data_IF_120601231367
#
_entry.id   IF_120601231367
#
_cell.length_a   1.000
_cell.length_b   1.000
_cell.length_c   1.000
_cell.angle_alpha   90.00
_cell.angle_beta   90.00
_cell.angle_gamma   90.00
#
_symmetry.space_group_name_H-M   'P 1'
#
loop_
_entity.id
_entity.type
_entity.pdbx_description
1 polymer ?
#
# COMPACT_ATOMS: atom_id res chain seq x y z
N UNK A 1 -22.43 27.92 -1.74
CA UNK A 1 -21.59 26.72 -0.92
C UNK A 1 -21.44 25.82 -2.20
N UNK A 2 -20.66 25.90 -2.96
CA UNK A 2 -20.34 25.38 -4.50
C UNK A 2 -19.66 24.50 -3.69
N UNK A 3 -20.46 22.68 -4.05
CA UNK A 3 -20.43 21.38 -4.13
C UNK A 3 -19.14 21.28 -4.76
N UNK A 4 -17.62 21.58 -5.34
CA UNK A 4 -16.87 21.89 -6.18
C UNK A 4 -16.79 20.12 -5.82
N UNK A 5 -17.33 19.19 -6.79
CA UNK A 5 -16.85 17.64 -7.02
C UNK A 5 -15.50 17.92 -7.74
N UNK A 6 -14.32 18.06 -7.29
CA UNK A 6 -13.43 18.22 -7.83
C UNK A 6 -13.18 16.90 -8.52
N UNK A 7 -12.93 16.96 -9.91
CA UNK A 7 -12.49 15.82 -11.04
C UNK A 7 -11.55 14.87 -10.23
N UNK A 8 -11.43 13.91 -10.28
CA UNK A 8 -10.21 12.87 -9.69
C UNK A 8 -8.10 13.35 -9.83
N UNK A 9 -8.76 14.13 -11.56
CA UNK A 9 -7.69 14.16 -11.84
C UNK A 9 -7.27 15.80 -11.34
N UNK A 10 -7.86 16.81 -10.26
CA UNK A 10 -7.29 17.82 -10.11
C UNK A 10 -7.29 17.19 -8.68
N UNK A 11 -7.96 16.36 -7.76
CA UNK A 11 -7.70 15.63 -6.41
C UNK A 11 -5.93 15.15 -6.72
N UNK A 12 -6.19 14.36 -7.66
CA UNK A 12 -4.34 14.10 -7.93
C UNK A 12 -2.78 14.99 -7.82
N UNK A 13 -3.31 15.97 -8.43
CA UNK A 13 -2.82 17.01 -8.76
C UNK A 13 -2.35 17.92 -7.37
N UNK A 14 -3.16 18.29 -6.57
CA UNK A 14 -3.42 18.88 -5.13
C UNK A 14 -3.43 17.86 -4.09
N UNK A 15 -3.38 16.59 -4.00
CA UNK A 15 -2.64 16.28 -3.29
C UNK A 15 -1.00 16.03 -2.39
N UNK A 16 -1.24 16.08 -1.24
CA UNK A 16 0.26 16.67 -1.03
C UNK A 16 0.49 15.63 -0.04
N UNK A 17 1.46 14.94 0.79
CA UNK A 17 1.80 14.46 1.56
C UNK A 17 1.76 15.41 3.07
N UNK A 18 2.20 16.51 2.84
CA UNK A 18 1.89 17.41 3.76
C UNK A 18 2.69 17.33 5.14
N UNK A 19 3.21 16.36 5.27
CA UNK A 19 4.34 15.78 6.86
C UNK A 19 3.35 15.02 7.16
N UNK A 20 2.26 14.83 6.71
CA UNK A 20 1.67 13.38 7.30
C UNK A 20 2.60 12.02 6.35
N UNK A 21 2.37 10.81 7.81
CA UNK A 21 2.75 9.41 7.41
C UNK A 21 2.88 8.98 5.74
N UNK A 22 4.08 8.67 4.99
CA UNK A 22 3.65 8.28 3.78
C UNK A 22 2.86 7.00 3.33
N UNK A 23 2.73 6.63 4.54
CA UNK A 23 1.46 5.34 4.07
C UNK A 23 -0.14 6.23 4.17
N UNK A 24 -0.34 7.16 4.87
CA UNK A 24 -1.23 8.07 4.77
C UNK A 24 -1.94 8.78 3.17
N UNK A 25 -0.90 8.95 2.70
CA UNK A 25 -0.23 9.93 1.20
C UNK A 25 -0.54 8.67 0.33
N UNK A 26 0.11 7.72 0.84
CA UNK A 26 -0.18 6.33 -0.45
C UNK A 26 -1.96 5.98 -0.74
N UNK A 27 -2.20 5.65 0.80
CA UNK A 27 -3.51 5.40 0.61
C UNK A 27 -4.61 6.44 -0.38
N UNK A 28 -4.27 7.36 -0.21
CA UNK A 28 -5.24 8.78 -0.40
C UNK A 28 -4.78 8.28 -2.11
N UNK A 29 -3.45 8.50 -2.84
CA UNK A 29 -3.46 8.46 -3.85
C UNK A 29 -3.41 7.35 -4.78
N UNK A 30 -3.62 6.11 -3.63
CA UNK A 30 -4.01 4.92 -5.08
C UNK A 30 -5.19 5.12 -4.58
N UNK A 31 -6.00 5.42 -3.88
CA UNK A 31 -7.88 5.52 -3.51
C UNK A 31 -8.04 6.84 -4.58
N UNK A 32 -7.15 7.20 -5.36
CA UNK A 32 -8.20 7.98 -6.93
C UNK A 32 -7.57 8.17 -7.89
N UNK A 33 -6.05 7.38 -7.61
CA UNK A 33 -5.54 6.98 -8.92
C UNK A 33 -6.41 6.21 -10.28
N UNK A 34 -7.10 5.00 -9.65
CA UNK A 34 -7.96 4.35 -10.68
C UNK A 34 -8.76 4.73 -11.32
N UNK A 35 -9.21 5.86 -10.37
CA UNK A 35 -10.68 6.77 -11.16
C UNK A 35 -10.10 7.89 -12.62
N UNK A 36 -8.70 7.79 -12.79
CA UNK A 36 -8.59 8.72 -13.71
C UNK A 36 -7.39 8.05 -14.74
N UNK A 37 -7.67 8.53 -16.39
CA UNK A 37 -7.29 7.68 -17.31
C UNK A 37 -6.01 8.10 -17.89
N UNK A 38 -5.02 8.29 -16.44
CA UNK A 38 -3.63 9.00 -17.06
C UNK A 38 -2.62 7.58 -17.18
N UNK A 39 -1.63 7.42 -17.50
CA UNK A 39 -0.30 6.35 -17.64
C UNK A 39 0.56 6.80 -16.31
N UNK A 40 0.79 5.43 -16.34
CA UNK A 40 1.96 4.82 -14.97
C UNK A 40 3.02 6.04 -15.09
N UNK A 41 3.60 6.61 -16.24
CA UNK A 41 4.68 7.29 -15.97
C UNK A 41 3.83 8.65 -15.46
N UNK A 42 2.78 9.57 -16.11
CA UNK A 42 2.15 10.18 -15.51
C UNK A 42 2.01 10.57 -14.17
N UNK A 43 0.85 9.26 -13.28
CA UNK A 43 1.23 8.99 -12.12
C UNK A 43 2.28 9.12 -11.33
N UNK A 44 3.16 8.11 -11.76
CA UNK A 44 4.66 8.22 -11.17
C UNK A 44 4.90 9.84 -11.04
N UNK A 45 5.31 10.67 -11.71
CA UNK A 45 5.51 12.10 -11.21
C UNK A 45 4.63 12.51 -10.67
N UNK A 46 2.97 12.58 -10.62
CA UNK A 46 2.04 13.34 -9.81
C UNK A 46 2.40 12.97 -8.46
N UNK A 47 2.43 11.12 -8.02
CA UNK A 47 2.91 10.83 -6.95
C UNK A 47 4.24 11.18 -6.05
N UNK A 48 5.04 11.79 -7.12
CA UNK A 48 6.76 12.17 -6.19
C UNK A 48 6.64 13.68 -6.45
N UNK A 49 5.38 14.59 -7.16
CA UNK A 49 5.60 15.63 -7.18
C UNK A 49 4.57 15.74 -5.69
N UNK A 50 4.14 14.97 -5.14
CA UNK A 50 2.84 15.24 -3.84
C UNK A 50 3.75 14.69 -2.50
N UNK A 51 5.36 14.65 -2.73
CA UNK A 51 6.24 13.93 -1.41
C UNK A 51 6.75 15.13 -0.95
N UNK A 52 6.82 15.10 0.60
CA UNK A 52 7.95 16.08 1.25
C UNK A 52 9.38 16.26 0.49
N UNK A 53 9.59 14.77 0.48
CA UNK A 53 11.56 14.75 -0.02
C UNK A 53 11.34 14.01 -1.18
N UNK A 54 10.58 14.81 -2.13
CA UNK A 54 10.93 14.56 -3.37
C UNK A 54 12.00 14.59 -4.06
N UNK A 55 13.25 15.82 -3.63
CA UNK A 55 14.67 15.18 -4.33
C UNK A 55 14.90 14.15 -3.97
N UNK A 56 15.05 13.57 -2.75
CA UNK A 56 15.49 12.15 -2.17
C UNK A 56 15.02 11.24 -2.80
N UNK A 57 13.67 11.07 -3.10
CA UNK A 57 12.96 10.12 -4.26
C UNK A 57 14.18 9.75 -5.83
N UNK A 58 14.07 11.24 -5.97
CA UNK A 58 14.20 11.38 -7.68
C UNK A 58 15.87 10.90 -7.48
N UNK A 59 16.40 11.27 -6.78
CA UNK A 59 18.05 10.69 -6.33
C UNK A 59 17.90 9.35 -6.23
N UNK A 60 17.15 8.58 -5.76
CA UNK A 60 17.14 7.09 -5.50
C UNK A 60 16.85 6.54 -6.45
N UNK A 61 15.78 6.74 -7.10
CA UNK A 61 15.12 6.72 -7.99
C UNK A 61 14.86 7.01 -9.63
N UNK A 62 16.35 7.55 -10.21
CA UNK A 62 15.91 8.41 -11.32
C UNK A 62 15.32 8.54 -12.13
N UNK A 63 14.84 6.20 -12.31
CA UNK A 63 14.29 6.29 -13.52
C UNK A 63 12.70 6.07 -13.42
N UNK A 64 12.04 6.67 -12.73
CA UNK A 64 10.85 7.29 -11.60
C UNK A 64 9.44 6.84 -13.23
N UNK A 65 9.74 7.13 -14.67
CA UNK A 65 9.32 7.35 -15.65
C UNK A 65 9.05 5.66 -16.15
N UNK A 66 9.70 5.03 -15.85
CA UNK A 66 10.44 3.68 -16.65
C UNK A 66 9.44 2.41 -15.32
N UNK A 67 9.37 2.42 -14.40
CA UNK A 67 8.43 2.12 -13.64
C UNK A 67 7.06 1.69 -13.79
N UNK A 68 6.02 0.76 -13.87
CA UNK A 68 4.93 0.55 -13.19
C UNK A 68 4.26 1.02 -12.15
N UNK A 69 3.09 1.84 -11.87
CA UNK A 69 3.22 2.59 -10.85
C UNK A 69 2.89 1.60 -9.61
N UNK A 70 2.41 0.56 -9.54
CA UNK A 70 2.42 -0.46 -8.45
C UNK A 70 4.13 -0.30 -8.00
N UNK A 71 5.03 -1.05 -8.56
CA UNK A 71 6.34 -0.80 -8.76
C UNK A 71 7.28 -0.16 -8.13
N UNK A 72 6.75 1.29 -8.45
CA UNK A 72 7.53 2.75 -8.15
C UNK A 72 6.68 2.82 -6.75
N UNK A 73 5.87 2.78 -6.21
CA UNK A 73 5.17 3.04 -5.10
C UNK A 73 5.59 2.29 -3.58
N UNK A 74 5.89 1.24 -4.26
CA UNK A 74 6.59 -0.09 -3.48
C UNK A 74 7.97 0.25 -2.90
N UNK A 75 8.61 0.62 -4.26
CA UNK A 75 9.92 1.19 -3.83
C UNK A 75 10.23 2.13 -3.27
N UNK A 76 9.51 3.15 -3.45
CA UNK A 76 9.57 4.62 -2.90
C UNK A 76 9.40 4.40 -0.72
N UNK A 77 8.26 3.36 -0.40
CA UNK A 77 8.08 3.14 0.69
C UNK A 77 9.09 2.28 1.03
N UNK A 78 9.57 1.26 0.29
CA UNK A 78 11.19 0.70 0.88
C UNK A 78 11.98 1.70 0.62
N UNK A 79 12.35 3.06 0.06
CA UNK A 79 13.60 3.53 0.25
C UNK A 79 13.32 4.01 1.36
N UNK A 80 12.07 4.54 2.11
CA UNK A 80 11.62 5.00 3.50
C UNK A 80 11.74 4.20 5.00
N UNK A 81 12.07 2.89 4.43
CA UNK A 81 11.98 2.11 4.89
C UNK A 81 10.95 1.66 5.87
N UNK A 82 9.29 2.08 5.16
CA UNK A 82 8.33 1.51 5.08
C UNK A 82 7.48 -0.08 4.66
N UNK A 83 7.23 -0.51 5.98
CA UNK A 83 6.72 -1.93 5.76
C UNK A 83 5.55 -1.99 4.89
N UNK A 84 4.66 -0.62 4.67
CA UNK A 84 3.92 -0.80 3.37
C UNK A 84 4.08 -1.16 2.14
N UNK A 85 3.29 -2.19 1.91
CA UNK A 85 3.08 -2.29 0.12
C UNK A 85 1.65 -2.40 -0.61
N UNK A 86 1.81 -2.02 -1.66
CA UNK A 86 0.42 -1.56 -2.61
C UNK A 86 0.81 -2.82 -3.36
N UNK A 87 -0.28 -3.31 -3.23
CA UNK A 87 -0.40 -4.57 -4.55
C UNK A 87 -1.89 -5.77 -4.14
N UNK A 88 -1.86 -6.50 -5.35
CA UNK A 88 -3.32 -7.65 -5.03
C UNK A 88 -2.38 -8.64 -4.13
N UNK A 89 -3.71 -8.35 -2.92
CA UNK A 89 -3.82 -9.50 -1.46
C UNK A 89 -4.15 -10.92 -2.47
N UNK A 90 -2.95 -11.88 -2.26
CA UNK A 90 -2.97 -13.26 -2.41
C UNK A 90 -4.31 -13.93 -2.05
N UNK A 91 -5.28 -13.51 -2.04
CA UNK A 91 -6.47 -14.33 -1.39
C UNK A 91 -6.95 -15.64 -2.51
N UNK A 92 -6.69 -15.64 -3.79
CA UNK A 92 -6.50 -16.88 -4.63
C UNK A 92 -5.69 -17.43 -5.37
N UNK A 93 -4.82 -18.00 -4.00
CA UNK A 93 -4.05 -19.14 -3.79
C UNK A 93 -4.75 -20.23 -2.71
N UNK A 94 -6.05 -19.82 -3.04
CA UNK A 94 -6.62 -21.19 -1.63
C UNK A 94 -5.82 -22.61 -2.14
N UNK A 95 -4.84 -23.02 -1.58
CA UNK A 95 -4.21 -23.97 -2.04
C UNK A 95 -2.70 -24.90 -1.19
N UNK A 96 -2.97 -24.62 -0.17
CA UNK A 96 -1.85 -24.71 0.88
C UNK A 96 -2.91 -24.36 2.53
N UNK A 97 -3.23 -25.81 3.08
CA UNK A 97 -3.50 -26.00 4.20
C UNK A 97 -2.32 -25.45 5.10
N UNK A 98 -2.05 -24.52 6.38
CA UNK A 98 -1.05 -23.91 7.52
C UNK A 98 -1.39 -25.57 8.18
N UNK A 99 -0.72 -26.68 7.86
CA UNK A 99 -0.64 -27.79 8.72
C UNK A 99 0.70 -27.28 9.83
N UNK A 100 0.11 -27.13 11.19
CA UNK A 100 0.42 -27.08 12.09
C UNK A 100 0.70 -28.48 12.24
N UNK A 101 2.60 -28.32 11.90
CA UNK A 101 3.24 -29.90 12.38
C UNK A 101 3.71 -29.21 13.58
N UNK A 102 3.24 -29.44 14.81
CA UNK A 102 3.69 -29.31 16.13
C UNK A 102 4.99 -30.24 15.90
N UNK A 103 5.82 -29.55 16.56
CA UNK A 103 7.04 -30.77 16.94
C UNK A 103 7.27 -31.09 17.48
N UNK A 104 7.73 -32.63 17.78
CA UNK A 104 8.00 -34.10 18.59
C UNK A 104 9.07 -33.51 19.73
N UNK A 105 8.06 -32.73 20.75
CA UNK A 105 8.58 -32.62 22.09
C UNK A 105 7.79 -33.59 23.09
N UNK A 106 7.41 -34.43 23.30
CA UNK A 106 8.06 -34.86 24.77
C UNK A 106 6.63 -34.40 25.95
N UNK A 107 5.68 -34.78 25.92
CA UNK A 107 4.98 -34.80 27.10
C UNK A 107 5.36 -35.65 28.56
N UNK A 108 5.16 -34.96 29.83
CA UNK A 108 3.99 -34.99 30.40
C UNK A 108 3.75 -34.01 31.43
N UNK A 109 2.73 -33.42 31.50
CA UNK A 109 1.62 -33.58 32.35
C UNK A 109 2.11 -32.53 33.88
N UNK A 110 1.25 -31.46 34.11
CA UNK A 110 0.59 -30.88 35.02
C UNK A 110 0.17 -29.57 35.34
N UNK A 111 -1.00 -29.06 35.44
CA UNK A 111 -1.70 -28.33 36.55
C UNK A 111 -0.28 -26.58 36.08
N UNK A 112 -1.87 -25.66 36.40
CA UNK A 112 -1.99 -24.71 36.44
C UNK A 112 -2.26 -23.20 35.77
N UNK A 113 -3.36 -22.67 36.23
CA UNK A 113 -3.25 -21.23 36.17
C UNK A 113 -3.87 -20.42 34.92
N UNK A 114 -5.41 -20.11 35.27
CA UNK A 114 -5.85 -18.72 34.59
C UNK A 114 -5.29 -17.70 34.37
N UNK A 115 -5.83 -16.42 33.90
CA UNK A 115 -7.04 -16.32 33.16
C UNK A 115 -6.52 -15.05 31.98
N UNK A 116 -7.67 -15.24 30.63
CA UNK A 116 -7.56 -13.54 29.69
C UNK A 116 -6.85 -12.47 30.16
N UNK A 117 -6.24 -12.03 29.13
CA UNK A 117 -6.63 -10.44 28.63
C UNK A 117 -5.49 -10.16 27.64
N UNK A 118 -5.15 -10.10 26.25
CA UNK A 118 -5.36 -8.80 26.00
C UNK A 118 -5.84 -8.87 23.77
N UNK A 119 -7.09 -7.84 23.46
CA UNK A 119 -7.28 -7.10 22.96
C UNK A 119 -6.01 -6.53 22.02
N UNK A 120 -5.73 -6.72 21.07
CA UNK A 120 -5.65 -5.89 20.12
C UNK A 120 -5.94 -5.84 18.52
N UNK A 121 -6.56 -5.27 18.27
CA UNK A 121 -7.30 -4.58 16.57
C UNK A 121 -6.11 -5.31 16.01
N UNK A 122 -6.53 -6.40 15.03
CA UNK A 122 -6.52 -6.94 13.37
C UNK A 122 -7.01 -5.22 12.87
N UNK A 123 -5.93 -4.47 12.35
CA UNK A 123 -6.10 -3.57 11.70
C UNK A 123 -6.18 -4.12 10.30
N UNK A 124 -7.34 -3.73 9.69
CA UNK A 124 -7.80 -4.01 8.28
C UNK A 124 -6.59 -3.77 7.54
N UNK A 125 -6.16 -4.30 6.62
CA UNK A 125 -5.62 -4.00 5.19
C UNK A 125 -6.09 -3.66 4.02
N UNK A 126 -6.25 -2.41 3.78
CA UNK A 126 -7.29 -2.04 3.04
C UNK A 126 -6.40 -2.48 1.40
N UNK A 127 -6.99 -3.31 0.53
CA UNK A 127 -6.45 -3.30 -0.74
C UNK A 127 -7.03 -3.11 -1.79
N UNK A 128 -6.74 -2.11 -2.51
CA UNK A 128 -7.27 -1.70 -4.11
C UNK A 128 -6.43 -1.52 -5.12
N UNK A 129 -6.22 -2.71 -5.71
CA UNK A 129 -6.02 -2.14 -7.16
C UNK A 129 -6.65 -3.29 -7.86
N UNK A 130 -7.80 -3.22 -8.61
CA UNK A 130 -8.76 -3.83 -9.36
C UNK A 130 -7.84 -3.77 -10.64
N UNK A 131 -7.08 -4.89 -11.59
CA UNK A 131 -6.32 -5.25 -12.63
C UNK A 131 -7.17 -4.19 -14.01
N UNK A 132 -6.44 -3.42 -14.50
CA UNK A 132 -6.61 -2.55 -15.91
C UNK A 132 -6.45 -3.58 -17.20
N UNK A 133 -7.44 -4.36 -17.04
CA UNK A 133 -7.53 -5.83 -18.00
C UNK A 133 -8.14 -4.72 -19.46
N UNK A 134 -7.36 -5.05 -20.61
CA UNK A 134 -7.27 -4.80 -21.68
C UNK A 134 -8.50 -4.10 -22.41
N UNK A 135 -8.04 -2.72 -23.07
CA UNK A 135 -8.32 -2.08 -24.03
C UNK A 135 -7.16 -1.09 -24.79
N UNK A 136 -6.35 -1.30 -25.62
CA UNK A 136 -6.61 -1.85 -27.15
C UNK A 136 -5.24 -1.58 -27.79
#
# INVERSE_FOLDING_TARGET
>A
MDCCTFSPEAVLRDLRQDGRPLENYVEEFVGVCYRVSWSDQALNLAFVAGLDDILLVLVMLPDADEYRLEDFVNRVLQATGSEFCVGVTDEDLSGGRPVSVTGQGFVPAHLGSTPHSSTTQQREQVSVFNSRLLRS
#
